data_IF_993040046538
#
_entry.id   IF_993040046538
#
_cell.length_a   1.000
_cell.length_b   1.000
_cell.length_c   1.000
_cell.angle_alpha   90.00
_cell.angle_beta   90.00
_cell.angle_gamma   90.00
#
_symmetry.space_group_name_H-M   'P 1'
#
loop_
_entity.id
_entity.type
_entity.pdbx_description
1 polymer ?
#
# COMPACT_ATOMS: atom_id res chain seq x y z
N UNK A 1 -30.76 61.25 24.83
CA UNK A 1 -30.49 60.27 24.02
C UNK A 1 -28.58 59.06 24.97
N UNK A 2 -29.23 59.09 26.14
CA UNK A 2 -28.33 58.51 27.02
C UNK A 2 -28.48 57.61 27.79
N UNK A 3 -30.02 56.89 27.08
CA UNK A 3 -30.39 55.52 28.15
C UNK A 3 -30.67 54.47 27.32
N UNK A 4 -30.11 54.46 26.03
CA UNK A 4 -30.17 53.78 24.96
C UNK A 4 -29.39 52.95 24.75
N UNK A 5 -28.17 53.11 25.07
CA UNK A 5 -26.74 52.71 24.66
C UNK A 5 -26.44 51.67 26.37
N UNK A 6 -27.45 51.97 27.57
CA UNK A 6 -26.94 50.95 28.21
C UNK A 6 -27.37 49.84 28.56
N UNK A 7 -28.57 49.86 27.65
CA UNK A 7 -29.70 48.40 27.46
C UNK A 7 -29.10 47.49 26.50
N UNK A 8 -27.74 47.88 25.36
CA UNK A 8 -27.63 46.46 24.38
C UNK A 8 -26.34 46.35 24.95
N UNK A 9 -25.44 46.75 26.16
CA UNK A 9 -24.41 46.13 26.76
C UNK A 9 -24.60 45.06 27.96
N UNK A 10 -26.22 45.34 28.26
CA UNK A 10 -26.28 44.13 29.20
C UNK A 10 -27.23 43.08 28.56
N UNK A 11 -27.54 42.96 26.88
CA UNK A 11 -28.19 41.99 26.19
C UNK A 11 -27.05 41.31 26.06
N UNK A 12 -25.73 41.49 25.70
CA UNK A 12 -24.56 40.63 25.35
C UNK A 12 -23.48 39.98 26.29
N UNK A 13 -24.02 40.12 27.82
CA UNK A 13 -23.41 39.03 28.67
C UNK A 13 -24.33 37.46 29.07
N UNK A 14 -25.88 37.38 28.35
CA UNK A 14 -26.18 36.59 28.21
C UNK A 14 -26.18 34.92 27.58
N UNK A 15 -25.13 34.93 26.39
CA UNK A 15 -24.60 34.73 25.16
C UNK A 15 -23.35 33.52 25.59
N UNK A 16 -23.32 33.22 26.79
CA UNK A 16 -21.68 32.87 27.15
C UNK A 16 -22.01 32.10 28.15
N UNK A 17 -23.27 30.54 27.88
CA UNK A 17 -23.05 29.76 29.17
C UNK A 17 -23.87 28.47 28.36
N UNK A 18 -23.38 27.86 27.31
CA UNK A 18 -23.57 26.67 26.82
C UNK A 18 -22.76 26.23 25.90
N UNK A 19 -21.24 25.75 26.85
CA UNK A 19 -20.75 24.50 26.13
C UNK A 19 -19.95 23.95 27.17
N UNK A 20 -19.89 22.47 27.46
CA UNK A 20 -19.28 21.91 28.44
C UNK A 20 -19.93 20.55 28.98
N UNK A 21 -21.09 19.81 28.20
CA UNK A 21 -20.88 18.50 28.88
C UNK A 21 -19.73 17.40 29.11
N UNK A 22 -18.90 17.49 29.26
CA UNK A 22 -17.87 16.29 29.23
C UNK A 22 -18.89 15.02 29.34
N UNK A 23 -18.92 14.17 28.24
CA UNK A 23 -19.48 12.54 28.48
C UNK A 23 -18.47 11.97 28.89
N UNK A 24 -18.29 11.75 30.07
CA UNK A 24 -17.53 10.25 30.93
C UNK A 24 -18.13 9.51 30.04
N UNK A 25 -17.50 8.83 28.75
CA UNK A 25 -17.27 7.48 28.11
C UNK A 25 -16.36 6.90 29.37
N UNK A 26 -17.06 6.47 30.15
CA UNK A 26 -16.52 5.20 31.31
C UNK A 26 -16.48 4.20 29.85
N UNK A 27 -15.33 4.24 29.02
CA UNK A 27 -14.71 3.04 28.18
C UNK A 27 -14.58 2.13 29.20
N UNK A 28 -15.26 1.01 29.83
CA UNK A 28 -14.44 -0.50 30.37
C UNK A 28 -14.39 -1.12 29.80
N UNK A 29 -13.31 -0.77 28.91
CA UNK A 29 -12.33 -1.41 28.40
C UNK A 29 -11.22 -2.62 29.43
N UNK A 30 -11.73 -3.32 29.62
CA UNK A 30 -10.47 -4.47 30.42
C UNK A 30 -9.30 -4.38 29.44
N UNK A 31 -8.47 -3.13 30.19
CA UNK A 31 -7.20 -3.48 29.04
C UNK A 31 -6.37 -4.55 29.89
N UNK A 32 -6.38 -5.60 28.86
CA UNK A 32 -5.68 -7.29 29.49
C UNK A 32 -4.84 -7.15 27.92
N UNK A 33 -3.66 -6.01 27.79
CA UNK A 33 -2.41 -6.43 26.92
C UNK A 33 -2.75 -7.49 26.23
N UNK A 34 -3.39 -7.42 25.13
CA UNK A 34 -3.49 -8.28 24.08
C UNK A 34 -3.40 -7.69 23.10
N UNK A 35 -2.35 -8.03 22.36
CA UNK A 35 -1.64 -7.64 20.96
C UNK A 35 -3.10 -6.83 20.14
N UNK A 36 -2.76 -5.76 19.40
CA UNK A 36 -3.75 -5.49 18.71
C UNK A 36 -4.53 -6.34 18.16
N UNK A 37 -5.75 -6.57 17.04
CA UNK A 37 -6.34 -7.57 16.57
C UNK A 37 -6.48 -6.73 15.45
N UNK A 38 -6.78 -6.88 14.18
CA UNK A 38 -7.28 -7.01 12.91
C UNK A 38 -9.11 -7.27 13.13
N UNK A 39 -10.20 -6.55 12.83
CA UNK A 39 -11.42 -6.64 13.41
C UNK A 39 -12.16 -7.25 12.23
N UNK A 40 -11.62 -7.22 10.99
CA UNK A 40 -12.05 -7.95 10.03
C UNK A 40 -11.38 -9.28 9.55
N UNK A 41 -10.02 -9.58 9.79
CA UNK A 41 -9.34 -10.90 9.78
C UNK A 41 -9.23 -12.28 11.07
N UNK A 42 -9.38 -11.48 12.39
CA UNK A 42 -9.15 -11.93 13.75
C UNK A 42 -7.65 -12.01 13.79
N UNK A 43 -6.58 -11.87 12.61
CA UNK A 43 -5.34 -11.48 13.01
C UNK A 43 -4.77 -10.96 13.59
N UNK A 44 -3.97 -11.60 14.52
CA UNK A 44 -2.91 -10.06 15.11
C UNK A 44 -2.01 -8.85 14.43
N UNK A 45 -2.09 -8.14 15.02
CA UNK A 45 -1.01 -7.12 13.89
C UNK A 45 0.28 -6.84 14.08
N UNK A 46 0.73 -7.70 15.73
CA UNK A 46 2.33 -8.06 15.71
C UNK A 46 2.55 -7.95 14.25
N UNK A 47 4.07 -7.53 13.50
CA UNK A 47 5.07 -7.91 12.92
C UNK A 47 5.92 -8.88 12.96
N UNK A 48 5.40 -10.03 12.71
CA UNK A 48 6.54 -11.39 12.85
C UNK A 48 6.32 -11.75 11.63
N UNK A 49 7.17 -11.56 10.27
CA UNK A 49 7.27 -11.22 8.81
C UNK A 49 7.39 -13.03 8.27
N UNK A 50 6.88 -14.02 7.82
CA UNK A 50 7.36 -14.84 6.90
C UNK A 50 7.00 -14.56 5.68
N UNK A 51 8.18 -15.29 4.93
CA UNK A 51 7.87 -15.56 3.37
C UNK A 51 6.91 -16.94 3.22
N UNK A 52 5.70 -16.70 2.14
CA UNK A 52 5.05 -17.34 1.59
C UNK A 52 5.92 -18.09 0.42
N UNK A 53 5.21 -19.63 0.44
CA UNK A 53 5.84 -20.50 -0.58
C UNK A 53 5.48 -19.94 -2.46
N UNK A 54 4.99 -18.90 -2.26
CA UNK A 54 4.61 -17.60 -3.60
C UNK A 54 4.93 -16.90 -3.54
N UNK A 55 6.65 -16.51 -2.54
CA UNK A 55 7.33 -15.60 -2.84
C UNK A 55 6.96 -14.50 -2.13
N UNK A 56 5.55 -14.33 -1.68
CA UNK A 56 4.88 -12.98 -1.20
C UNK A 56 5.31 -12.92 0.63
N UNK A 57 6.03 -11.65 0.55
CA UNK A 57 5.88 -11.30 2.32
C UNK A 57 4.64 -11.41 3.25
N UNK A 58 4.21 -12.24 3.88
CA UNK A 58 3.53 -11.93 4.78
C UNK A 58 3.51 -11.17 6.42
N UNK A 59 2.78 -10.18 6.88
CA UNK A 59 3.07 -9.94 8.20
C UNK A 59 2.91 -10.63 9.09
N UNK A 60 2.66 -11.86 8.66
CA UNK A 60 2.41 -12.66 10.47
C UNK A 60 1.84 -13.87 9.49
N UNK A 61 2.26 -15.36 10.47
CA UNK A 61 1.79 -17.01 9.87
C UNK A 61 0.46 -16.48 9.80
N UNK A 62 -0.73 -15.80 10.56
CA UNK A 62 -2.26 -15.60 11.05
C UNK A 62 -2.60 -14.78 8.88
N UNK A 63 -2.05 -14.23 8.68
CA UNK A 63 -1.86 -13.44 7.31
C UNK A 63 -1.62 -14.57 5.54
N UNK A 64 -0.60 -15.39 6.27
CA UNK A 64 -0.27 -15.99 5.07
C UNK A 64 -1.55 -17.30 5.42
N UNK A 65 -1.88 -17.88 5.90
CA UNK A 65 -3.25 -18.62 6.12
C UNK A 65 -4.46 -18.38 5.72
N UNK A 66 -5.14 -16.72 5.73
CA UNK A 66 -6.30 -16.68 5.35
C UNK A 66 -5.68 -16.55 4.10
N UNK A 67 -4.65 -16.60 3.27
CA UNK A 67 -4.44 -16.67 1.97
C UNK A 67 -4.30 -17.69 1.55
N UNK A 68 -4.57 -19.11 2.02
CA UNK A 68 -3.84 -20.60 2.07
C UNK A 68 -2.62 -20.75 1.75
N UNK A 69 -1.60 -19.84 1.75
CA UNK A 69 -0.15 -20.04 1.55
C UNK A 69 0.21 -20.50 2.70
N UNK A 70 1.14 -21.34 2.21
CA UNK A 70 2.15 -22.19 2.86
C UNK A 70 3.35 -21.33 2.98
N UNK A 71 3.87 -21.59 4.64
CA UNK A 71 5.30 -20.81 4.89
C UNK A 71 6.73 -21.18 4.01
N UNK A 72 7.59 -20.34 3.33
CA UNK A 72 8.33 -21.05 2.99
C UNK A 72 9.35 -20.82 3.98
N UNK A 73 10.06 -19.54 4.43
CA UNK A 73 10.58 -19.24 5.98
C UNK A 73 10.03 -18.57 6.73
N UNK A 74 10.62 -18.14 8.16
CA UNK A 74 10.84 -17.26 8.79
C UNK A 74 11.77 -15.79 8.72
N UNK A 75 10.92 -14.68 8.36
CA UNK A 75 11.46 -13.31 8.21
C UNK A 75 10.69 -12.68 6.54
N UNK A 76 11.40 -11.52 6.31
CA UNK A 76 10.84 -11.49 5.06
C UNK A 76 11.35 -12.27 3.65
N UNK A 77 10.79 -12.42 2.53
CA UNK A 77 11.30 -12.93 1.71
C UNK A 77 12.21 -11.97 1.05
N UNK A 78 13.34 -12.73 0.71
CA UNK A 78 14.59 -12.46 -0.10
C UNK A 78 13.86 -11.62 -1.03
N UNK A 79 14.29 -10.70 -1.54
CA UNK A 79 14.42 -9.71 -2.24
C UNK A 79 16.01 -8.71 -3.62
N UNK A 80 15.82 -8.60 -4.59
CA UNK A 80 16.71 -7.78 -5.29
C UNK A 80 16.72 -6.33 -5.09
N UNK A 81 17.76 -5.96 -4.72
CA UNK A 81 18.78 -4.51 -4.76
C UNK A 81 19.11 -4.29 -6.17
N UNK A 82 18.71 -3.95 -7.14
CA UNK A 82 19.49 -3.04 -8.46
C UNK A 82 19.42 -1.68 -7.95
N UNK A 83 20.62 -1.60 -8.98
CA UNK A 83 21.41 -0.47 -9.09
C UNK A 83 20.86 0.63 -11.11
N UNK A 84 19.60 1.23 -11.18
CA UNK A 84 19.77 1.37 -12.09
C UNK A 84 20.49 3.41 -12.53
N UNK A 85 21.17 3.45 -13.26
CA UNK A 85 22.05 4.15 -13.42
C UNK A 85 22.39 4.92 -12.49
N UNK A 86 22.82 4.44 -11.10
CA UNK A 86 23.04 4.84 -9.86
C UNK A 86 22.22 5.13 -8.98
N UNK A 87 20.75 4.84 -9.18
CA UNK A 87 19.49 5.13 -8.05
C UNK A 87 19.45 3.57 -7.86
N UNK A 88 18.97 3.08 -7.12
CA UNK A 88 18.76 1.82 -6.10
C UNK A 88 17.27 1.28 -5.95
N UNK A 89 16.89 0.55 -6.42
CA UNK A 89 15.38 -0.03 -6.63
C UNK A 89 15.32 -1.35 -6.18
N UNK A 90 14.28 -0.99 -4.69
CA UNK A 90 14.25 -3.02 -4.47
C UNK A 90 13.15 -3.47 -5.43
N UNK A 91 13.36 -4.68 -5.91
CA UNK A 91 12.54 -5.31 -6.95
C UNK A 91 11.82 -6.24 -5.91
N UNK A 92 10.65 -6.34 -5.38
CA UNK A 92 9.86 -7.31 -5.17
C UNK A 92 8.64 -7.98 -5.77
N UNK A 93 7.95 -8.79 -6.03
CA UNK A 93 6.70 -9.65 -6.68
C UNK A 93 6.04 -8.62 -7.15
N UNK A 94 5.65 -8.07 -7.90
CA UNK A 94 4.21 -6.91 -8.04
C UNK A 94 4.81 -5.49 -7.71
N UNK A 95 5.96 -5.39 -6.93
CA UNK A 95 6.25 -3.87 -6.13
C UNK A 95 7.43 -3.49 -6.50
N UNK A 96 7.97 -2.56 -7.12
CA UNK A 96 8.85 -1.69 -7.13
C UNK A 96 9.41 -0.54 -6.16
N UNK A 97 10.06 -0.09 -5.00
CA UNK A 97 10.15 0.60 -4.40
C UNK A 97 11.63 1.57 -4.78
N UNK A 98 11.71 2.71 -4.51
CA UNK A 98 12.50 3.84 -4.76
C UNK A 98 12.90 4.49 -3.99
N UNK A 99 13.60 5.64 -3.59
CA UNK A 99 13.76 6.86 -3.31
C UNK A 99 14.10 7.68 -4.15
N UNK A 100 13.88 9.04 -4.31
CA UNK A 100 14.16 9.95 -5.25
C UNK A 100 15.54 10.95 -4.64
N UNK A 101 16.07 11.57 -5.13
CA UNK A 101 16.73 12.54 -4.73
C UNK A 101 17.00 13.11 -3.37
N UNK A 102 15.84 13.37 -2.58
CA UNK A 102 15.33 14.27 -1.88
C UNK A 102 15.12 13.39 -0.65
N UNK A 103 14.93 11.28 -1.27
CA UNK A 103 14.59 11.06 -0.02
C UNK A 103 13.16 10.15 0.17
N UNK A 104 12.09 10.79 -1.12
CA UNK A 104 10.92 10.60 -0.67
C UNK A 104 11.05 9.32 -1.77
N UNK A 105 10.07 8.39 -0.77
CA UNK A 105 9.99 7.06 -1.11
C UNK A 105 8.46 7.18 -1.71
N UNK A 106 9.01 6.06 -3.10
CA UNK A 106 7.87 5.73 -4.03
C UNK A 106 7.92 3.84 -3.82
N UNK A 107 6.47 3.52 -3.99
CA UNK A 107 6.19 2.06 -4.07
C UNK A 107 5.43 2.39 -5.42
N UNK A 108 5.99 1.70 -6.62
CA UNK A 108 5.18 1.85 -8.28
C UNK A 108 4.94 -0.18 -8.39
N UNK A 109 3.60 0.00 -8.43
CA UNK A 109 2.59 -1.44 -9.22
C UNK A 109 2.05 -1.15 -10.12
N UNK A 110 2.05 -1.99 -11.48
CA UNK A 110 1.81 -2.09 -12.60
C UNK A 110 0.44 -1.25 -12.67
N UNK A 111 -0.12 -0.61 -11.47
CA UNK A 111 -1.62 0.10 -11.85
C UNK A 111 -1.17 1.32 -11.59
N UNK A 112 -0.28 1.93 -10.97
CA UNK A 112 -0.06 3.33 -10.24
C UNK A 112 0.75 3.35 -9.38
N UNK A 113 1.33 4.53 -8.28
CA UNK A 113 2.14 4.62 -7.73
C UNK A 113 1.59 5.08 -6.06
N UNK A 114 2.44 4.40 -5.35
CA UNK A 114 2.05 4.99 -4.07
C UNK A 114 3.34 6.08 -3.31
N UNK A 115 2.68 7.32 -2.67
CA UNK A 115 3.82 8.10 -2.61
C UNK A 115 3.46 8.52 -0.82
N UNK A 116 4.55 8.59 -0.11
CA UNK A 116 4.49 8.64 0.78
C UNK A 116 4.00 10.62 0.82
N UNK A 117 3.13 10.94 1.89
CA UNK A 117 2.35 12.65 2.37
C UNK A 117 3.84 12.76 3.07
N UNK A 118 3.69 14.25 2.59
CA UNK A 118 4.80 15.43 3.07
C UNK A 118 4.81 15.15 4.04
N UNK A 119 3.58 14.91 5.21
CA UNK A 119 3.18 15.30 6.83
C UNK A 119 3.69 14.21 7.41
N UNK A 120 3.56 12.88 6.86
CA UNK A 120 4.12 11.36 7.01
C UNK A 120 2.88 10.68 7.71
N UNK A 121 1.70 11.61 7.54
CA UNK A 121 0.37 10.78 7.64
C UNK A 121 -0.08 9.57 6.80
N UNK A 122 0.85 8.56 5.65
CA UNK A 122 0.34 7.72 5.57
C UNK A 122 0.69 7.71 3.71
N UNK A 123 0.23 6.44 2.80
CA UNK A 123 0.41 6.61 1.39
C UNK A 123 -0.61 7.09 0.96
N UNK A 124 -0.39 7.97 -0.36
CA UNK A 124 -1.61 8.30 -0.87
C UNK A 124 -1.23 7.26 -2.37
N UNK A 125 -2.25 6.61 -2.83
CA UNK A 125 -2.18 6.15 -4.27
C UNK A 125 -2.79 7.08 -5.41
N UNK A 126 -2.12 6.59 -6.45
CA UNK A 126 -1.92 7.63 -7.46
C UNK A 126 -2.09 6.86 -8.87
N UNK A 127 -3.39 6.46 -9.40
CA UNK A 127 -3.63 6.03 -11.08
C UNK A 127 -2.86 6.08 -11.71
N UNK A 128 -2.03 5.25 -12.22
CA UNK A 128 -1.41 5.47 -13.70
C UNK A 128 -2.84 4.73 -14.60
N UNK A 129 -3.00 5.83 -15.60
CA UNK A 129 -4.04 5.45 -16.39
C UNK A 129 -3.57 4.67 -17.74
N UNK A 130 -2.64 4.62 -17.98
CA UNK A 130 -2.06 3.62 -19.17
C UNK A 130 -0.90 2.79 -18.55
N UNK A 131 -0.88 1.15 -18.14
CA UNK A 131 -0.09 0.31 -17.94
C UNK A 131 1.25 0.49 -18.78
N UNK A 132 1.03 0.34 -20.14
CA UNK A 132 2.46 0.71 -21.01
C UNK A 132 3.25 2.02 -20.68
N UNK A 133 2.79 3.05 -20.14
CA UNK A 133 4.11 4.15 -19.48
C UNK A 133 3.86 3.83 -18.26
N UNK A 134 3.48 2.83 -17.40
CA UNK A 134 3.70 2.97 -16.14
C UNK A 134 5.25 2.87 -15.88
N UNK A 135 5.49 3.46 -14.69
CA UNK A 135 6.86 3.84 -14.51
C UNK A 135 7.87 2.24 -13.91
N UNK A 136 6.70 1.38 -13.26
CA UNK A 136 6.62 0.16 -13.20
C UNK A 136 7.13 -0.79 -13.94
N UNK A 137 6.27 -0.55 -15.19
CA UNK A 137 6.35 -1.48 -16.30
C UNK A 137 7.46 -1.39 -17.16
N UNK A 138 7.95 -0.03 -17.28
CA UNK A 138 9.21 0.13 -18.11
C UNK A 138 10.46 -0.25 -16.94
N UNK A 139 10.13 0.00 -15.75
CA UNK A 139 11.60 -0.52 -15.22
C UNK A 139 11.62 -2.08 -14.94
N UNK A 140 10.96 -2.38 -15.28
CA UNK A 140 10.76 -4.43 -14.88
C UNK A 140 11.08 -5.07 -16.31
N UNK A 141 10.84 -4.20 -17.52
CA UNK A 141 11.66 -4.31 -18.93
C UNK A 141 13.21 -4.42 -18.69
N UNK A 142 13.91 -2.94 -18.03
CA UNK A 142 15.34 -2.89 -18.05
C UNK A 142 15.71 -3.96 -17.19
N UNK A 143 15.18 -4.22 -16.23
CA UNK A 143 15.25 -5.69 -15.48
C UNK A 143 15.49 -6.73 -15.79
N UNK A 144 14.44 -7.45 -16.86
CA UNK A 144 14.31 -8.47 -17.04
C UNK A 144 15.63 -8.19 -18.35
N UNK A 145 15.85 -7.30 -18.82
CA UNK A 145 16.54 -7.16 -19.70
C UNK A 145 18.46 -7.20 -19.41
N UNK A 146 18.15 -6.71 -17.98
CA UNK A 146 19.67 -6.55 -17.47
C UNK A 146 20.55 -5.58 -17.94
N UNK A 147 19.66 -4.47 -18.31
CA UNK A 147 20.20 -3.23 -18.94
C UNK A 147 19.21 -2.34 -18.91
N UNK A 148 19.63 -0.97 -18.67
CA UNK A 148 18.97 0.08 -18.73
C UNK A 148 18.62 0.92 -20.24
N UNK A 149 17.42 1.34 -20.61
CA UNK A 149 17.84 1.78 -22.22
C UNK A 149 18.17 2.79 -22.75
N UNK A 150 19.13 3.26 -21.99
CA UNK A 150 20.66 3.82 -22.09
C UNK A 150 22.02 2.97 -22.60
N UNK A 151 21.53 1.61 -22.26
CA UNK A 151 22.69 0.81 -22.62
C UNK A 151 23.73 0.48 -21.45
N UNK A 152 23.12 1.01 -20.14
CA UNK A 152 23.92 0.35 -19.21
C UNK A 152 23.83 -0.66 -17.96
N UNK A 153 24.22 -1.62 -18.08
CA UNK A 153 24.55 -2.79 -17.15
C UNK A 153 23.58 -2.48 -15.72
N UNK A 154 22.29 -3.38 -15.26
CA UNK A 154 21.76 -3.31 -14.25
C UNK A 154 22.47 -4.64 -13.28
N UNK A 155 23.03 -3.73 -12.33
CA UNK A 155 24.01 -4.95 -11.02
C UNK A 155 22.57 -5.00 -9.76
N UNK A 156 22.25 -6.40 -9.63
CA UNK A 156 21.17 -6.45 -8.39
C UNK A 156 22.31 -7.44 -7.53
N UNK A 157 21.57 -6.98 -6.37
CA UNK A 157 21.92 -8.26 -5.25
C UNK A 157 21.03 -8.71 -4.15
N UNK A 158 20.96 -10.26 -4.02
CA UNK A 158 20.13 -10.00 -3.09
C UNK A 158 20.27 -9.92 -1.54
N UNK A 159 19.23 -9.40 -1.11
CA UNK A 159 19.08 -8.69 0.38
C UNK A 159 17.61 -9.11 1.36
N UNK A 160 17.83 -9.41 2.59
CA UNK A 160 17.00 -9.46 3.02
C UNK A 160 16.80 -7.96 4.25
N UNK A 161 17.77 -7.13 3.61
CA UNK A 161 17.67 -5.95 4.70
C UNK A 161 16.86 -4.83 3.72
N UNK A 162 15.29 -4.36 3.60
CA UNK A 162 14.53 -4.02 3.04
C UNK A 162 14.55 -2.25 4.00
N UNK A 163 14.01 -1.23 3.73
CA UNK A 163 14.21 0.24 3.86
C UNK A 163 13.10 0.52 4.64
N UNK A 164 12.83 1.13 5.88
CA UNK A 164 11.93 1.61 6.70
C UNK A 164 10.71 1.80 5.86
N UNK A 165 10.49 3.29 5.60
CA UNK A 165 9.30 3.33 4.33
C UNK A 165 8.95 1.37 3.84
N UNK A 166 9.63 0.82 3.02
CA UNK A 166 9.47 -0.25 2.36
C UNK A 166 8.98 -1.26 3.01
N UNK A 167 8.99 -1.54 4.29
CA UNK A 167 8.52 -2.17 5.90
C UNK A 167 6.98 -1.65 6.36
N UNK A 168 7.14 -0.67 6.58
CA UNK A 168 5.97 0.54 6.88
C UNK A 168 4.42 -0.53 5.67
N UNK A 169 5.12 0.32 4.32
CA UNK A 169 4.24 0.20 3.49
C UNK A 169 3.77 -1.51 3.12
N UNK A 170 4.69 -2.24 3.32
CA UNK A 170 4.31 -3.78 3.43
C UNK A 170 3.63 -4.42 4.39
N UNK A 171 3.86 -3.70 5.39
CA UNK A 171 2.71 -4.14 6.54
C UNK A 171 1.04 -3.25 6.34
N UNK A 172 1.27 -2.10 5.65
CA UNK A 172 -0.12 -1.59 6.16
C UNK A 172 -1.12 -1.80 4.49
N UNK A 173 -0.37 -2.03 3.69
CA UNK A 173 -1.00 -1.59 2.70
C UNK A 173 -0.52 -3.25 1.76
N UNK A 174 0.50 -4.07 2.23
CA UNK A 174 0.45 -4.96 0.96
C UNK A 174 -0.34 -6.03 0.71
N UNK A 175 -1.54 -6.08 1.79
CA UNK A 175 -2.60 -6.90 1.34
C UNK A 175 -3.57 -6.08 0.05
N UNK A 176 -3.61 -4.79 0.13
CA UNK A 176 -4.35 -3.91 -0.80
C UNK A 176 -3.89 -3.97 -1.89
N UNK A 177 -2.51 -3.98 -2.07
CA UNK A 177 -1.66 -4.49 -3.50
C UNK A 177 -1.51 -5.58 -3.92
N UNK A 178 -1.90 -6.60 -2.99
CA UNK A 178 -2.51 -7.92 -3.51
C UNK A 178 -4.02 -8.06 -3.99
N UNK A 179 -5.19 -7.46 -3.41
CA UNK A 179 -6.24 -7.53 -3.84
C UNK A 179 -6.31 -6.64 -5.52
N UNK A 180 -5.52 -5.42 -5.41
CA UNK A 180 -5.27 -5.22 -6.78
C UNK A 180 -4.28 -6.11 -8.20
N UNK A 181 -3.82 -6.52 -7.27
CA UNK A 181 -2.92 -7.65 -8.55
C UNK A 181 -4.35 -8.78 -8.71
N UNK A 182 -4.68 -9.56 -8.25
CA UNK A 182 -5.70 -10.30 -7.71
C UNK A 182 -7.15 -10.30 -8.34
N UNK A 183 -7.04 -8.96 -8.46
CA UNK A 183 -8.60 -8.20 -9.22
C UNK A 183 -8.26 -8.44 -9.95
N UNK A 184 -7.15 -7.90 -10.99
CA UNK A 184 -6.52 -7.35 -12.35
C UNK A 184 -6.72 -8.51 -12.46
N UNK A 185 -5.70 -9.77 -11.99
CA UNK A 185 -5.60 -11.09 -13.04
C UNK A 185 -6.89 -11.75 -13.17
N UNK A 186 -8.18 -11.28 -12.31
CA UNK A 186 -9.40 -12.13 -12.61
C UNK A 186 -10.01 -11.32 -13.88
N UNK A 187 -10.17 -10.18 -14.10
CA UNK A 187 -10.79 -9.36 -14.65
C UNK A 187 -10.13 -9.54 -16.57
N UNK A 188 -8.61 -10.07 -16.37
CA UNK A 188 -7.69 -10.43 -17.43
C UNK A 188 -8.21 -11.85 -18.24
N UNK A 189 -8.81 -13.03 -17.26
CA UNK A 189 -9.12 -14.10 -17.66
C UNK A 189 -10.91 -13.25 -17.99
N UNK A 190 -11.70 -12.47 -18.07
CA UNK A 190 -12.92 -12.63 -18.37
C UNK A 190 -13.17 -11.87 -19.58
N UNK A 191 -11.82 -11.28 -19.80
CA UNK A 191 -11.84 -10.50 -21.02
C UNK A 191 -11.35 -11.43 -22.13
N UNK A 192 -10.86 -12.79 -22.15
CA UNK A 192 -10.53 -13.79 -22.77
C UNK A 192 -11.63 -14.50 -23.09
N UNK A 193 -12.60 -14.77 -22.31
CA UNK A 193 -13.72 -15.09 -22.75
C UNK A 193 -14.53 -14.96 -23.86
N UNK A 194 -14.59 -13.01 -24.09
CA UNK A 194 -15.51 -12.30 -24.54
C UNK A 194 -15.24 -12.46 -25.87
N UNK A 195 -13.76 -13.00 -26.71
CA UNK A 195 -13.35 -13.00 -27.85
C UNK A 195 -13.16 -14.79 -28.77
N UNK A 196 -14.44 -15.44 -27.67
CA UNK A 196 -13.95 -17.04 -28.67
C UNK A 196 -15.41 -17.33 -28.83
N UNK A 197 -16.37 -16.41 -29.17
CA UNK A 197 -17.61 -16.71 -29.45
C UNK A 197 -18.36 -15.75 -30.48
N UNK A 198 -17.43 -16.08 -31.80
CA UNK A 198 -17.81 -15.01 -32.60
C UNK A 198 -17.36 -16.10 -34.46
N UNK A 199 -17.92 -16.39 -34.92
CA UNK A 199 -17.69 -17.42 -36.18
C UNK A 199 -17.63 -18.82 -36.35
N UNK A 200 -19.07 -19.48 -36.26
CA UNK A 200 -18.81 -20.30 -37.77
C UNK A 200 -20.22 -20.89 -37.47
N UNK A 201 -20.87 -20.85 -38.53
CA UNK A 201 -22.30 -21.36 -39.31
C UNK A 201 -23.05 -20.82 -40.05
N UNK A 202 -22.83 -20.16 -41.34
CA UNK A 202 -23.83 -19.56 -42.45
C UNK A 202 -22.98 -20.07 -44.05
N UNK A 203 -23.96 -21.04 -44.87
CA UNK A 203 -23.38 -21.08 -46.30
C UNK A 203 -23.25 -23.05 -45.95
N UNK A 204 -24.01 -23.87 -46.55
CA UNK A 204 -24.95 -23.69 -47.80
C UNK A 204 -26.35 -24.43 -47.67
#
# INVERSE_FOLDING_TARGET
MRKIIIIALLSIFLIVASCGQQTNITNTTTDTSAGATDTATGCPLDYNPVCGKDGLTYQNTCFSSLRNVGIDYIGVCNYEKCSFNGQDHYVLPNILYYEDNKERPYIEIIYGTFRLQEDGDGWTFIRAINTGVSYYYNRMLEYNAKMTESGNPITCTNTTEVPDNLKEFLKTHGKIVTMIIEGSAQNATESNLSDASVSTNMTE
#
